data_IF_217968999052
#
_entry.id   IF_217968999052
#
_cell.length_a   1.000
_cell.length_b   1.000
_cell.length_c   1.000
_cell.angle_alpha   90.00
_cell.angle_beta   90.00
_cell.angle_gamma   90.00
#
_symmetry.space_group_name_H-M   'P 1'
#
loop_
_entity.id
_entity.type
_entity.pdbx_description
1 polymer ?
#
# COMPACT_ATOMS: atom_id res chain seq x y z
N UNK A 1 -18.68 -2.56 28.26
CA UNK A 1 -18.13 -1.44 27.11
C UNK A 1 -17.20 -2.19 26.88
N UNK A 2 -17.94 -2.95 25.36
CA UNK A 2 -16.47 -3.55 24.32
C UNK A 2 -15.18 -2.30 24.16
N UNK A 3 -13.92 -2.70 24.50
CA UNK A 3 -12.69 -2.08 23.90
C UNK A 3 -13.18 -1.61 22.52
N UNK A 4 -12.85 -0.25 22.40
CA UNK A 4 -12.69 0.39 21.30
C UNK A 4 -11.46 -0.66 20.13
N UNK A 5 -12.03 -0.29 18.88
CA UNK A 5 -11.67 -1.73 18.05
C UNK A 5 -10.32 -0.48 18.00
N UNK A 6 -9.49 -0.93 17.80
CA UNK A 6 -7.67 -0.54 17.30
C UNK A 6 -7.67 -0.68 16.01
N UNK A 7 -7.30 0.63 15.09
CA UNK A 7 -7.30 0.74 13.68
C UNK A 7 -6.01 1.38 13.31
N UNK A 8 -5.40 0.71 12.71
CA UNK A 8 -3.89 1.73 12.20
C UNK A 8 -3.86 1.48 10.92
N UNK A 9 -3.51 2.94 10.20
CA UNK A 9 -3.48 2.84 8.71
C UNK A 9 -2.58 4.10 8.92
N UNK A 10 -1.62 3.88 7.24
CA UNK A 10 -0.87 4.95 6.67
C UNK A 10 -0.96 7.01 7.04
N UNK A 11 -0.64 7.55 6.52
CA UNK A 11 -0.90 8.78 6.16
C UNK A 11 -1.18 9.17 4.92
N UNK A 12 -1.28 7.88 4.04
CA UNK A 12 -1.46 8.26 2.75
C UNK A 12 -2.60 8.74 2.37
N UNK A 13 -3.14 9.43 1.17
CA UNK A 13 -4.09 9.74 0.77
C UNK A 13 -4.91 8.78 0.50
N UNK A 14 -4.97 7.76 0.44
CA UNK A 14 -6.09 6.45 -0.10
C UNK A 14 -6.32 5.89 1.30
N UNK A 15 -5.64 5.33 2.11
CA UNK A 15 -6.20 4.90 3.49
C UNK A 15 -6.83 6.15 3.98
N UNK A 16 -6.19 7.39 4.27
CA UNK A 16 -7.53 8.45 4.97
C UNK A 16 -8.50 8.36 4.25
N UNK A 17 -8.23 8.08 2.72
CA UNK A 17 -9.50 8.14 2.30
C UNK A 17 -10.54 7.38 2.66
N UNK A 18 -10.16 6.10 2.82
CA UNK A 18 -11.14 5.06 2.87
C UNK A 18 -11.73 5.32 4.69
N UNK A 19 -10.82 5.77 5.71
CA UNK A 19 -11.37 5.95 6.67
C UNK A 19 -11.69 6.92 7.54
N UNK A 20 -11.53 7.67 6.56
CA UNK A 20 -12.40 9.36 7.44
C UNK A 20 -13.70 9.33 7.46
N UNK A 21 -14.99 8.81 6.53
CA UNK A 21 -16.20 9.08 7.01
C UNK A 21 -16.37 8.30 7.95
N UNK A 22 -15.55 6.96 8.56
CA UNK A 22 -15.73 6.33 9.91
C UNK A 22 -15.10 7.12 11.02
N UNK A 23 -14.09 7.46 10.71
CA UNK A 23 -13.64 8.66 11.95
C UNK A 23 -14.12 9.85 12.08
N UNK A 24 -15.43 10.56 11.22
CA UNK A 24 -16.00 11.40 11.09
C UNK A 24 -17.31 11.37 11.37
N UNK A 25 -17.45 10.31 11.73
CA UNK A 25 -19.32 9.97 12.11
C UNK A 25 -20.04 9.90 10.68
N UNK A 26 -19.37 9.87 9.28
CA UNK A 26 -20.51 9.72 7.85
C UNK A 26 -21.24 8.55 7.94
N UNK A 27 -20.88 7.45 8.74
CA UNK A 27 -21.56 6.19 8.45
C UNK A 27 -21.89 5.38 10.13
N UNK A 28 -22.87 4.13 9.80
CA UNK A 28 -22.90 4.34 11.58
C UNK A 28 -22.09 2.55 11.79
N UNK A 29 -21.96 3.26 12.85
CA UNK A 29 -20.70 2.13 13.23
C UNK A 29 -21.18 0.39 14.32
N UNK A 30 -22.42 0.52 13.88
CA UNK A 30 -23.26 -0.61 14.50
C UNK A 30 -23.06 -0.21 16.38
N UNK A 31 -23.39 0.26 16.67
CA UNK A 31 -22.52 0.59 17.96
C UNK A 31 -21.12 0.24 18.48
N UNK A 32 -19.85 -0.17 17.05
CA UNK A 32 -18.66 -0.33 17.70
C UNK A 32 -18.40 1.48 18.06
N UNK A 33 -16.58 1.30 18.31
CA UNK A 33 -15.78 2.64 19.13
C UNK A 33 -14.58 1.92 18.18
N UNK A 34 -14.10 2.91 17.55
CA UNK A 34 -13.08 2.81 17.18
C UNK A 34 -11.89 4.08 17.49
N UNK A 35 -10.61 3.52 17.71
CA UNK A 35 -9.43 4.37 17.77
C UNK A 35 -8.43 4.24 16.78
N UNK A 36 -8.00 5.79 16.23
CA UNK A 36 -7.07 5.40 15.15
C UNK A 36 -5.50 6.08 15.27
N UNK A 37 -4.48 5.18 14.79
CA UNK A 37 -3.31 5.59 14.77
C UNK A 37 -3.21 5.55 13.37
N UNK A 38 -1.84 6.01 12.78
CA UNK A 38 -1.28 6.31 11.84
C UNK A 38 0.19 6.53 11.82
N UNK A 39 0.69 5.38 11.28
CA UNK A 39 2.42 5.44 10.67
C UNK A 39 2.55 5.04 9.19
N UNK A 40 3.93 5.54 9.25
CA UNK A 40 4.51 5.08 7.76
C UNK A 40 4.44 3.83 7.19
N UNK A 41 4.22 2.91 6.13
CA UNK A 41 4.19 1.80 5.33
C UNK A 41 4.52 0.89 6.22
N UNK A 42 6.52 1.19 6.30
CA UNK A 42 6.86 0.09 6.64
C UNK A 42 6.99 -0.09 8.29
N UNK A 43 6.58 1.33 8.92
CA UNK A 43 6.12 1.14 10.48
C UNK A 43 4.84 0.17 10.86
N UNK A 44 3.69 0.19 9.96
CA UNK A 44 2.58 -0.42 10.14
C UNK A 44 3.33 -1.92 9.43
N UNK A 45 4.12 -2.00 8.82
CA UNK A 45 4.19 -3.71 8.61
C UNK A 45 4.91 -4.43 9.35
N UNK A 46 6.15 -3.41 10.50
CA UNK A 46 6.51 -4.04 11.40
C UNK A 46 5.72 -4.56 12.59
N UNK A 47 4.38 -3.37 12.62
CA UNK A 47 4.00 -3.59 13.83
C UNK A 47 2.84 -4.74 13.44
N UNK A 48 2.48 -4.93 12.36
CA UNK A 48 1.43 -5.92 12.44
C UNK A 48 2.08 -7.71 12.84
N UNK A 49 3.18 -7.68 13.23
CA UNK A 49 4.00 -8.88 13.19
C UNK A 49 3.68 -8.74 15.09
N UNK A 50 3.35 -7.76 15.80
CA UNK A 50 3.26 -7.58 17.25
C UNK A 50 1.38 -7.96 17.72
N UNK A 51 0.87 -7.89 16.48
CA UNK A 51 -0.69 -8.52 16.63
C UNK A 51 -1.28 -7.45 17.42
N UNK A 52 -0.82 -6.27 17.57
CA UNK A 52 -1.73 -4.90 18.66
C UNK A 52 -2.76 -4.28 18.41
N UNK A 53 -2.97 -4.21 16.27
CA UNK A 53 -3.92 -3.41 16.13
C UNK A 53 -4.82 -4.49 15.63
N UNK A 54 -6.41 -4.23 15.60
CA UNK A 54 -7.54 -4.96 15.51
C UNK A 54 -7.50 -5.03 14.18
N UNK A 55 -7.65 -4.01 13.00
CA UNK A 55 -7.15 -3.85 11.48
C UNK A 55 -6.01 -2.85 11.25
N UNK A 56 -5.48 -3.29 10.18
CA UNK A 56 -4.47 -2.67 10.01
C UNK A 56 -3.92 -2.59 8.50
N UNK A 57 -3.34 -1.44 8.14
CA UNK A 57 -3.31 -1.39 6.73
C UNK A 57 -1.82 -1.90 7.00
N UNK A 58 -1.50 -2.72 5.74
CA UNK A 58 -0.24 -3.64 5.19
C UNK A 58 -0.15 -3.88 4.08
N UNK A 59 1.27 -4.03 3.51
CA UNK A 59 1.91 -4.46 2.52
C UNK A 59 1.32 -5.66 2.16
N UNK A 60 0.48 -6.10 0.88
CA UNK A 60 0.67 -7.54 0.49
C UNK A 60 1.84 -8.54 0.98
N UNK A 61 2.87 -8.18 0.75
CA UNK A 61 3.94 -8.72 0.83
C UNK A 61 4.62 -9.11 2.37
N UNK A 62 4.11 -7.90 3.50
CA UNK A 62 3.97 -8.19 4.86
C UNK A 62 2.81 -9.39 4.86
N UNK A 63 1.24 -9.25 4.19
CA UNK A 63 0.25 -10.09 4.93
C UNK A 63 0.59 -11.24 4.49
N UNK A 64 1.44 -11.52 3.57
CA UNK A 64 2.19 -13.12 4.27
C UNK A 64 2.96 -13.64 4.69
N UNK A 65 3.52 -13.00 5.52
CA UNK A 65 3.67 -13.32 6.90
C UNK A 65 3.56 -13.18 8.50
N UNK A 66 2.10 -12.57 8.15
CA UNK A 66 1.01 -12.57 9.31
C UNK A 66 -0.36 -13.43 9.42
N UNK A 67 -0.60 -14.04 8.05
CA UNK A 67 -1.59 -14.85 7.87
C UNK A 67 -2.03 -15.78 8.27
N UNK A 68 -1.54 -16.22 9.29
CA UNK A 68 -1.60 -17.31 10.29
C UNK A 68 -2.65 -16.10 11.43
N UNK A 69 -2.35 -14.55 12.22
CA UNK A 69 -2.94 -13.92 12.90
C UNK A 69 -4.02 -13.18 12.51
N UNK A 70 -4.23 -13.04 11.11
CA UNK A 70 -5.16 -11.85 10.61
C UNK A 70 -5.41 -12.74 8.59
N UNK A 71 -6.40 -12.07 9.14
CA UNK A 71 -7.37 -12.12 7.72
C UNK A 71 -7.22 -11.24 6.64
N UNK A 72 -7.31 -10.93 5.39
CA UNK A 72 -7.46 -10.13 4.42
C UNK A 72 -8.53 -9.47 4.27
N UNK A 73 -9.05 -8.57 4.27
CA UNK A 73 -10.36 -7.51 4.30
C UNK A 73 -10.54 -7.71 2.52
N UNK A 74 -11.99 -8.40 2.20
CA UNK A 74 -12.08 -8.13 0.78
C UNK A 74 -12.04 -6.77 0.10
N UNK A 75 -12.41 -5.55 0.70
CA UNK A 75 -12.37 -4.48 0.40
C UNK A 75 -11.21 -3.78 1.04
N UNK A 76 -10.70 -2.13 0.49
CA UNK A 76 -9.87 -1.42 1.16
C UNK A 76 -8.71 -1.91 0.55
N UNK A 77 -8.47 -2.67 -0.90
CA UNK A 77 -7.27 -2.50 -0.88
C UNK A 77 -6.52 -1.51 -2.57
N UNK A 78 -5.12 -1.84 -2.32
CA UNK A 78 -4.78 -0.14 -3.01
C UNK A 78 -3.94 -1.10 -4.18
N UNK A 79 -4.75 -1.17 -5.62
CA UNK A 79 -4.55 -2.20 -6.77
C UNK A 79 -3.97 -1.14 -7.76
N UNK A 80 -2.84 -1.78 -8.36
CA UNK A 80 -2.05 -1.03 -9.65
C UNK A 80 -2.69 -2.15 -10.78
N UNK A 81 -2.95 -1.08 -11.92
CA UNK A 81 -3.47 -2.15 -13.29
C UNK A 81 -3.03 -1.29 -14.05
N UNK A 82 -2.30 -1.52 -14.74
CA UNK A 82 -0.74 -1.50 -15.45
C UNK A 82 0.08 -0.21 -14.88
N UNK A 83 -0.20 0.01 -13.78
CA UNK A 83 0.93 1.20 -12.97
C UNK A 83 0.94 0.70 -12.01
N UNK A 84 1.93 1.05 -11.36
CA UNK A 84 2.33 0.99 -9.72
C UNK A 84 3.65 1.98 -8.96
N UNK A 85 4.13 1.46 -8.32
CA UNK A 85 5.45 1.83 -7.72
C UNK A 85 7.13 2.18 -9.04
N UNK A 86 7.46 3.18 -8.63
CA UNK A 86 8.54 3.74 -9.81
C UNK A 86 9.50 3.60 -9.49
N UNK A 87 10.63 2.91 -10.12
CA UNK A 87 12.07 3.11 -10.14
C UNK A 87 12.41 4.06 -10.51
N UNK A 88 13.00 4.67 -10.25
CA UNK A 88 13.41 6.21 -10.78
C UNK A 88 15.03 6.59 -10.66
N UNK A 89 16.02 6.93 -11.76
CA UNK A 89 17.01 7.18 -11.43
C UNK A 89 17.75 8.62 -11.70
N UNK A 90 19.35 9.60 -11.09
CA UNK A 90 19.46 10.17 -12.15
C UNK A 90 19.62 10.48 -13.58
N UNK A 91 19.61 9.74 -14.61
CA UNK A 91 20.20 9.66 -15.58
C UNK A 91 19.12 8.24 -16.43
N UNK A 92 18.89 8.13 -17.69
CA UNK A 92 18.39 7.22 -18.06
C UNK A 92 19.18 5.50 -17.91
N UNK A 93 18.14 5.26 -17.39
CA UNK A 93 19.17 3.38 -17.08
C UNK A 93 18.14 2.32 -18.02
N UNK A 94 18.67 1.11 -18.12
CA UNK A 94 17.92 -0.03 -18.11
C UNK A 94 17.60 -0.71 -16.81
N UNK A 95 16.49 -1.47 -16.38
CA UNK A 95 16.50 -2.29 -14.95
C UNK A 95 17.71 -2.94 -15.07
N UNK A 96 17.91 -4.23 -15.62
CA UNK A 96 19.57 -5.03 -16.26
C UNK A 96 20.63 -4.37 -15.54
N UNK A 97 20.74 -3.67 -15.62
CA UNK A 97 22.05 -2.35 -15.42
C UNK A 97 21.94 -2.26 -14.17
N UNK A 98 20.92 -2.14 -13.14
CA UNK A 98 20.99 -1.84 -11.77
C UNK A 98 21.10 -3.09 -10.81
N UNK A 99 21.61 -4.27 -11.50
CA UNK A 99 21.23 -5.69 -10.67
C UNK A 99 22.65 -5.71 -10.21
N UNK A 100 22.67 -6.07 -8.55
CA UNK A 100 24.01 -5.61 -7.80
C UNK A 100 24.07 -4.48 -7.28
N UNK A 101 23.20 -3.42 -7.49
CA UNK A 101 23.46 -2.03 -7.72
C UNK A 101 22.87 -1.14 -6.10
N UNK A 102 23.44 -0.47 -5.37
CA UNK A 102 22.33 0.32 -4.50
C UNK A 102 21.39 0.78 -4.90
N UNK A 103 20.20 0.02 -4.54
CA UNK A 103 18.92 0.99 -4.78
C UNK A 103 18.05 1.73 -3.51
N UNK A 104 17.36 2.80 -3.57
CA UNK A 104 16.47 2.85 -2.60
C UNK A 104 15.56 2.65 -2.26
N UNK A 105 15.35 1.76 -1.51
CA UNK A 105 13.50 1.13 -1.06
C UNK A 105 12.45 1.79 -0.15
N UNK A 106 11.40 1.96 0.12
CA UNK A 106 10.65 2.39 1.10
C UNK A 106 10.76 1.40 2.04
N UNK A 107 10.92 0.42 1.91
CA UNK A 107 10.92 -1.10 3.10
C UNK A 107 11.17 -2.36 3.09
N UNK A 108 12.18 -2.94 3.06
CA UNK A 108 11.80 -4.47 2.94
C UNK A 108 10.72 -5.27 2.95
N UNK A 109 9.85 -4.72 4.08
CA UNK A 109 8.46 -5.70 3.80
C UNK A 109 7.32 -5.01 3.17
N UNK A 110 7.77 -4.38 1.77
CA UNK A 110 6.46 -3.41 1.05
C UNK A 110 6.46 -4.43 -0.26
N UNK A 111 5.53 -4.48 -0.64
CA UNK A 111 5.08 -5.33 -2.07
C UNK A 111 6.04 -4.55 -3.14
N UNK A 112 6.06 -3.47 -2.71
CA UNK A 112 7.17 -3.03 -3.94
C UNK A 112 8.74 -3.36 -4.16
N UNK A 113 9.31 -3.67 -3.15
CA UNK A 113 10.60 -4.26 -3.03
C UNK A 113 10.40 -5.65 -2.98
N UNK A 114 9.43 -6.59 -3.06
CA UNK A 114 8.88 -7.60 -3.32
C UNK A 114 9.13 -8.21 -4.64
N UNK A 115 8.43 -7.23 -5.48
CA UNK A 115 8.11 -7.05 -6.91
C UNK A 115 9.56 -6.71 -7.74
N UNK A 116 10.40 -5.33 -6.46
CA UNK A 116 11.18 -5.04 -7.62
C UNK A 116 12.23 -6.33 -7.68
N UNK A 117 12.10 -6.95 -6.71
CA UNK A 117 13.05 -8.36 -6.49
C UNK A 117 12.80 -9.64 -7.71
N UNK A 118 11.79 -9.85 -7.46
CA UNK A 118 11.19 -10.78 -8.77
C UNK A 118 11.64 -10.22 -10.00
N UNK A 119 11.77 -9.05 -10.08
CA UNK A 119 11.38 -8.32 -11.75
C UNK A 119 13.44 -8.28 -11.98
N UNK A 120 14.32 -8.09 -10.89
CA UNK A 120 15.53 -7.77 -11.10
C UNK A 120 16.55 -8.59 -10.68
N UNK A 121 16.06 -9.74 -9.65
CA UNK A 121 16.66 -10.20 -8.93
C UNK A 121 17.59 -9.73 -7.85
N UNK A 122 18.83 -10.02 -7.53
CA UNK A 122 19.37 -9.55 -6.46
C UNK A 122 20.11 -8.23 -6.71
N UNK A 123 20.21 -6.76 -5.45
CA UNK A 123 20.45 -6.10 -5.79
C UNK A 123 20.62 -5.36 -4.09
N UNK A 124 21.51 -4.71 -3.94
CA UNK A 124 21.76 -3.69 -2.20
C UNK A 124 20.79 -2.62 -2.21
N UNK A 125 19.85 -3.47 -0.70
CA UNK A 125 18.61 -2.74 -0.84
C UNK A 125 18.96 -1.68 0.22
N UNK A 126 18.73 -0.51 0.00
CA UNK A 126 19.47 1.13 1.03
C UNK A 126 17.31 1.23 1.71
N UNK A 127 17.42 1.00 2.58
CA UNK A 127 15.63 1.12 3.32
C UNK A 127 16.24 3.32 3.17
N UNK A 128 15.25 3.72 2.32
CA UNK A 128 15.06 5.08 2.73
C UNK A 128 13.70 5.89 3.12
N UNK A 129 13.38 5.84 4.42
CA UNK A 129 12.25 6.76 4.78
C UNK A 129 11.28 7.20 3.23
N UNK A 130 10.11 6.77 3.40
CA UNK A 130 9.19 7.28 2.44
C UNK A 130 8.26 9.30 3.00
N UNK A 131 8.53 9.52 4.16
CA UNK A 131 8.38 10.64 4.97
C UNK A 131 9.85 10.99 5.75
N UNK A 132 10.26 12.23 5.32
CA UNK A 132 9.52 12.97 3.96
C UNK A 132 10.57 12.26 2.44
N UNK A 133 9.37 12.60 1.60
CA UNK A 133 10.16 11.90 0.07
C UNK A 133 11.55 12.64 -0.46
N UNK A 134 11.63 13.71 0.23
CA UNK A 134 12.79 14.58 -0.35
C UNK A 134 13.89 13.15 0.31
N UNK A 135 13.97 12.88 1.03
CA UNK A 135 14.97 11.79 1.70
C UNK A 135 15.26 10.95 0.48
N UNK A 136 14.72 10.52 -0.60
CA UNK A 136 14.62 8.98 -1.69
C UNK A 136 15.34 10.29 -2.33
N UNK A 137 15.22 11.18 -2.76
CA UNK A 137 15.84 11.98 -4.09
C UNK A 137 17.14 12.77 -3.89
N UNK A 138 17.10 12.89 -2.77
CA UNK A 138 18.72 13.64 -1.76
C UNK A 138 19.28 12.19 -1.77
N UNK A 139 18.98 10.90 -1.91
CA UNK A 139 19.77 9.71 -1.61
C UNK A 139 20.47 9.06 -3.26
N UNK A 140 19.53 9.93 -3.96
CA UNK A 140 20.12 9.67 -5.90
C UNK A 140 20.81 10.85 -5.82
N UNK A 141 20.64 12.18 -5.48
CA UNK A 141 21.79 13.10 -5.40
C UNK A 141 22.85 13.34 -4.76
N UNK A 142 23.43 13.07 -3.90
CA UNK A 142 24.18 12.44 -3.09
C UNK A 142 25.35 11.18 -3.31
N UNK A 143 24.75 9.88 -5.00
CA UNK A 143 24.63 9.06 -4.76
C UNK A 143 24.47 8.21 -3.61
N UNK A 144 24.12 8.07 -2.89
CA UNK A 144 24.17 7.12 -1.55
C UNK A 144 23.44 5.78 -2.33
N UNK A 145 22.44 5.76 -3.24
CA UNK A 145 21.92 4.65 -4.04
C UNK A 145 21.76 4.95 -6.07
N UNK A 146 21.88 4.19 -6.39
CA UNK A 146 21.78 4.03 -8.14
C UNK A 146 20.61 4.75 -8.26
N UNK A 147 19.17 3.92 -7.47
CA UNK A 147 17.97 4.42 -7.97
C UNK A 147 17.08 4.02 -6.99
N UNK A 148 16.42 5.01 -6.88
CA UNK A 148 15.28 4.75 -5.65
C UNK A 148 13.73 4.36 -6.41
N UNK A 149 13.34 3.33 -5.34
CA UNK A 149 11.82 3.09 -5.69
C UNK A 149 11.14 3.71 -4.96
N UNK A 150 10.59 4.69 -5.49
CA UNK A 150 9.01 5.77 -4.97
C UNK A 150 8.13 4.40 -4.91
N UNK A 151 6.69 4.63 -4.28
CA UNK A 151 5.35 5.05 -3.44
C UNK A 151 4.91 5.93 -3.59
N UNK A 152 3.43 5.61 -3.31
CA UNK A 152 2.58 6.09 -2.93
C UNK A 152 2.11 7.57 -3.71
N UNK A 153 2.13 8.64 -3.69
CA UNK A 153 2.05 10.15 -3.75
C UNK A 153 3.74 10.66 -4.53
N UNK A 154 4.85 9.74 -3.89
CA UNK A 154 6.13 10.36 -4.55
C UNK A 154 5.91 9.61 -5.92
N UNK A 155 5.49 8.82 -6.71
CA UNK A 155 5.47 8.53 -7.97
C UNK A 155 4.76 9.70 -8.78
N UNK A 156 4.26 10.75 -8.53
CA UNK A 156 3.55 11.40 -8.69
C UNK A 156 4.66 12.83 -9.31
N UNK A 157 5.84 12.40 -8.71
CA UNK A 157 6.73 14.08 -8.78
C UNK A 157 7.75 14.02 -9.24
N UNK A 158 8.39 12.67 -9.22
CA UNK A 158 10.18 12.77 -9.75
C UNK A 158 10.67 13.04 -10.89
N UNK A 159 9.40 13.11 -11.86
CA UNK A 159 10.08 14.42 -13.25
C UNK A 159 10.60 15.96 -12.00
N UNK A 160 9.54 16.67 -11.61
CA UNK A 160 9.85 17.33 -10.56
C UNK A 160 11.54 17.69 -10.03
N UNK A 161 12.02 16.78 -9.76
CA UNK A 161 12.98 16.65 -9.08
C UNK A 161 14.26 16.00 -9.60
N UNK A 162 14.26 16.05 -10.74
CA UNK A 162 15.01 16.06 -12.12
C UNK A 162 15.57 15.00 -12.60
N UNK A 163 14.59 13.95 -11.76
CA UNK A 163 15.02 12.19 -11.81
C UNK A 163 14.15 11.98 -13.38
N UNK A 164 14.47 10.44 -13.85
CA UNK A 164 13.98 9.88 -14.63
C UNK A 164 13.51 8.48 -13.87
N UNK A 165 12.42 8.13 -14.80
CA UNK A 165 11.73 6.56 -14.69
C UNK A 165 12.73 5.65 -15.61
N UNK A 166 13.10 4.42 -14.87
CA UNK A 166 13.88 3.59 -15.31
C UNK A 166 12.61 2.03 -15.71
N UNK A 167 11.71 2.15 -14.71
CA UNK A 167 10.71 1.14 -15.25
C UNK A 167 9.15 1.59 -14.33
N UNK A 168 8.10 1.64 -14.03
CA UNK A 168 6.84 1.55 -13.82
C UNK A 168 6.85 -0.11 -13.46
N UNK A 169 6.60 -0.55 -11.81
CA UNK A 169 6.35 -1.90 -11.18
C UNK A 169 5.71 -2.57 -11.90
N UNK A 170 4.26 -1.82 -11.71
CA UNK A 170 3.13 -2.56 -12.04
C UNK A 170 3.07 -2.59 -13.38
N UNK A 171 3.67 -1.54 -14.45
CA UNK A 171 3.67 -2.11 -15.60
C UNK A 171 4.60 -2.96 -15.93
N UNK A 172 5.35 -3.61 -15.45
CA UNK A 172 6.77 -4.56 -15.63
C UNK A 172 5.77 -6.23 -15.13
N UNK A 173 4.99 -5.58 -13.73
CA UNK A 173 4.24 -6.88 -13.30
C UNK A 173 3.69 -7.32 -14.36
N UNK A 174 2.17 -6.69 -14.55
CA UNK A 174 1.33 -6.92 -15.63
C UNK A 174 1.77 -7.28 -16.97
N UNK A 175 3.06 -6.61 -17.77
CA UNK A 175 4.11 -7.67 -18.54
C UNK A 175 4.25 -9.10 -18.11
N UNK A 176 4.75 -9.49 -16.84
CA UNK A 176 5.41 -10.70 -16.83
C UNK A 176 4.44 -11.76 -16.53
N UNK A 177 3.23 -11.30 -16.22
CA UNK A 177 2.15 -12.16 -15.43
C UNK A 177 0.83 -12.24 -16.12
N UNK A 178 1.00 -11.59 -18.04
CA UNK A 178 0.02 -11.94 -18.80
C UNK A 178 -1.11 -10.70 -18.60
N UNK A 179 -1.45 -9.83 -17.92
CA UNK A 179 -1.90 -8.76 -17.78
C UNK A 179 -2.74 -8.62 -16.25
N UNK A 180 -1.81 -9.58 -15.24
CA UNK A 180 -2.73 -9.29 -13.80
C UNK A 180 -2.57 -7.92 -13.12
N UNK A 181 -3.68 -7.74 -12.48
CA UNK A 181 -3.53 -6.45 -11.86
C UNK A 181 -2.28 -6.55 -10.76
N UNK A 182 -1.44 -5.32 -10.01
CA UNK A 182 -0.56 -5.57 -8.98
C UNK A 182 -1.45 -5.33 -7.77
N UNK A 183 -1.69 -6.41 -6.65
CA UNK A 183 -2.15 -5.77 -5.38
C UNK A 183 -1.21 -5.45 -4.24
N UNK A 184 -0.65 -4.29 -4.14
CA UNK A 184 -0.02 -3.30 -3.69
C UNK A 184 -0.48 -3.56 -1.74
N UNK A 185 -1.30 -3.03 -1.27
CA UNK A 185 -1.67 -3.56 0.29
C UNK A 185 -2.89 -3.47 0.43
N UNK A 186 -3.31 -3.65 1.52
CA UNK A 186 -4.90 -4.04 1.86
C UNK A 186 -4.94 -3.75 2.98
N UNK A 187 -6.29 -3.82 3.88
CA UNK A 187 -6.12 -4.01 5.35
C UNK A 187 -6.43 -5.14 5.83
N UNK A 188 -5.89 -5.84 6.83
CA UNK A 188 -5.80 -7.18 7.67
C UNK A 188 -6.26 -7.26 8.55
N UNK A 189 -7.29 -8.01 9.61
CA UNK A 189 -8.22 -7.49 10.55
C UNK A 189 -8.06 -9.04 11.14
N UNK A 190 -7.83 -9.01 12.43
CA UNK A 190 -7.12 -9.76 13.67
C UNK A 190 -8.01 -11.08 13.69
N UNK A 191 -7.91 -12.47 13.52
CA UNK A 191 -8.43 -13.39 13.52
C UNK A 191 -9.10 -13.85 14.97
N UNK A 192 -8.15 -13.51 16.12
CA UNK A 192 -8.43 -13.61 17.48
C UNK A 192 -10.02 -12.78 17.83
N UNK A 193 -10.24 -11.87 17.40
CA UNK A 193 -11.53 -11.03 17.08
C UNK A 193 -12.93 -12.16 17.16
N UNK A 194 -13.02 -13.27 16.60
CA UNK A 194 -13.78 -14.19 15.94
C UNK A 194 -14.78 -13.96 15.40
N UNK A 195 -15.38 -14.65 14.81
CA UNK A 195 -16.31 -14.59 13.08
C UNK A 195 -17.28 -13.36 13.24
N UNK A 196 -18.23 -13.42 13.91
CA UNK A 196 -19.04 -11.83 14.65
C UNK A 196 -18.78 -10.52 14.51
N UNK A 197 -17.74 -11.04 15.37
CA UNK A 197 -16.98 -9.35 15.06
C UNK A 197 -16.25 -8.94 14.45
N UNK A 198 -15.53 -9.83 13.23
CA UNK A 198 -14.91 -9.90 12.09
C UNK A 198 -16.08 -9.60 11.07
N UNK A 199 -17.26 -9.73 10.97
CA UNK A 199 -17.99 -9.70 10.04
C UNK A 199 -18.29 -8.01 10.17
N UNK A 200 -19.16 -8.24 11.66
CA UNK A 200 -19.16 -6.50 11.88
C UNK A 200 -18.34 -5.63 11.56
N UNK A 201 -17.47 -5.81 12.12
CA UNK A 201 -16.14 -4.76 11.81
C UNK A 201 -15.98 -4.48 10.25
N UNK A 202 -15.68 -5.77 8.95
CA UNK A 202 -15.96 -5.94 7.70
C UNK A 202 -17.01 -4.76 7.14
N UNK A 203 -18.45 -5.29 7.73
CA UNK A 203 -19.13 -4.55 6.82
C UNK A 203 -19.31 -3.01 7.51
N UNK A 204 -18.83 -2.53 8.59
CA UNK A 204 -18.49 -1.01 8.77
C UNK A 204 -17.10 -0.55 8.02
N UNK A 205 -16.50 -0.73 7.86
CA UNK A 205 -15.04 -0.96 6.68
C UNK A 205 -15.53 -0.22 5.70
N UNK A 206 -16.32 -1.32 5.30
CA UNK A 206 -17.07 -1.17 3.83
C UNK A 206 -18.01 -0.01 3.26
N UNK A 207 -18.51 -0.04 4.90
CA UNK A 207 -19.85 1.15 4.42
C UNK A 207 -18.59 2.32 4.37
N UNK A 208 -17.80 2.70 5.21
CA UNK A 208 -16.44 3.92 5.21
C UNK A 208 -16.07 4.06 3.41
N UNK A 209 -15.53 2.97 2.93
CA UNK A 209 -15.06 3.31 1.82
C UNK A 209 -16.28 3.67 1.02
N UNK A 210 -17.33 2.61 0.80
CA UNK A 210 -18.20 3.21 -0.21
C UNK A 210 -18.91 4.55 0.63
N UNK A 211 -19.17 5.11 1.52
CA UNK A 211 -19.70 6.30 1.69
C UNK A 211 -18.45 7.20 0.85
N UNK A 212 -17.00 7.22 1.30
CA UNK A 212 -15.82 7.81 0.70
C UNK A 212 -15.72 8.05 -0.87
N UNK A 213 -16.33 6.61 -1.61
CA UNK A 213 -15.98 6.79 -2.92
C UNK A 213 -17.73 7.69 -3.50
N UNK A 214 -18.77 7.46 -2.70
CA UNK A 214 -19.83 8.46 -3.23
C UNK A 214 -20.18 9.37 -3.09
N UNK A 215 -18.72 9.99 -1.84
CA UNK A 215 -18.83 11.73 -1.49
C UNK A 215 -17.36 12.14 -1.47
N UNK A 216 -16.33 11.86 -2.69
CA UNK A 216 -15.31 11.66 -3.08
C UNK A 216 -15.09 12.88 -2.90
N UNK A 217 -15.67 14.04 -3.42
CA UNK A 217 -15.51 15.51 -3.43
C UNK A 217 -15.21 16.19 -2.27
N UNK A 218 -15.80 15.93 -1.20
CA UNK A 218 -16.12 16.39 0.28
C UNK A 218 -14.70 15.21 0.88
N UNK A 219 -14.90 13.96 0.69
CA UNK A 219 -13.07 13.52 1.56
C UNK A 219 -12.04 14.38 0.64
N UNK A 220 -12.04 14.24 -0.30
CA UNK A 220 -10.69 15.27 -0.92
C UNK A 220 -10.77 16.26 -0.75
N UNK A 221 -11.81 17.33 -0.67
CA UNK A 221 -11.42 18.70 0.45
C UNK A 221 -10.86 18.66 1.94
N UNK A 222 -11.07 17.35 2.54
CA UNK A 222 -11.00 17.27 3.78
C UNK A 222 -9.67 17.12 3.81
N UNK A 223 -8.72 16.12 2.80
CA UNK A 223 -7.90 15.20 2.80
C UNK A 223 -6.78 17.00 2.79
N UNK A 224 -7.12 17.72 1.88
CA UNK A 224 -6.46 18.70 1.32
C UNK A 224 -6.36 19.60 2.29
N UNK A 225 -7.44 20.28 3.65
CA UNK A 225 -7.58 20.84 4.43
C UNK A 225 -6.32 20.25 5.59
N UNK A 226 -6.43 18.95 5.76
CA UNK A 226 -5.90 17.99 6.76
C UNK A 226 -4.20 18.32 6.76
N UNK A 227 -3.52 18.90 5.64
CA UNK A 227 -2.45 19.21 5.50
C UNK A 227 -1.32 17.90 5.88
N UNK A 228 -2.07 16.57 5.22
CA UNK A 228 -1.07 15.38 5.51
C UNK A 228 -0.05 14.99 5.12
N UNK A 229 0.14 15.73 3.77
CA UNK A 229 1.42 15.68 2.96
C UNK A 229 1.87 16.71 2.16
N UNK A 230 2.17 17.37 3.34
CA UNK A 230 3.04 18.96 2.91
C UNK A 230 4.05 18.96 1.96
N UNK A 231 4.78 17.90 2.44
CA UNK A 231 6.22 17.30 1.77
C UNK A 231 5.96 16.86 0.12
N UNK A 232 5.15 17.24 -0.01
CA UNK A 232 5.29 16.82 -1.73
C UNK A 232 4.33 17.95 -2.28
N UNK A 233 3.92 18.61 -1.67
CA UNK A 233 2.96 19.86 -2.38
C UNK A 233 1.78 19.39 -3.12
N UNK A 234 0.85 18.11 -2.17
CA UNK A 234 -0.34 17.69 -3.13
C UNK A 234 -1.44 18.43 -3.12
N UNK A 235 -1.61 19.08 -4.83
CA UNK A 235 -2.74 20.29 -5.05
C UNK A 235 -4.25 19.20 -5.59
N UNK A 236 -4.87 19.80 -5.86
CA UNK A 236 -6.53 19.25 -6.25
C UNK A 236 -6.25 18.18 -7.10
N UNK A 237 -5.59 18.40 -7.96
CA UNK A 237 -5.28 17.75 -9.44
C UNK A 237 -4.48 16.73 -9.21
N UNK A 238 -3.51 16.58 -8.29
CA UNK A 238 -2.53 15.48 -8.04
C UNK A 238 -3.61 14.40 -6.99
N UNK A 239 -3.87 14.82 -5.97
CA UNK A 239 -5.40 14.02 -5.03
C UNK A 239 -5.89 13.23 -5.93
N UNK A 240 -6.51 13.97 -6.53
CA UNK A 240 -7.70 13.09 -7.94
C UNK A 240 -6.55 12.42 -8.53
N UNK A 241 -5.85 12.89 -9.18
CA UNK A 241 -4.77 11.73 -10.35
C UNK A 241 -4.55 10.12 -8.90
N UNK A 242 -4.28 11.08 -7.62
CA UNK A 242 -3.79 9.91 -6.88
C UNK A 242 -4.67 8.54 -6.45
N UNK A 243 -6.10 9.67 -5.93
CA UNK A 243 -7.04 8.80 -5.72
C UNK A 243 -7.65 7.96 -6.77
N UNK A 244 -7.24 8.17 -7.94
CA UNK A 244 -8.14 7.70 -9.45
C UNK A 244 -7.35 5.93 -9.18
N UNK A 245 -6.08 6.07 -8.99
CA UNK A 245 -5.10 5.30 -9.41
C UNK A 245 -5.48 4.19 -7.98
N UNK A 246 -5.51 4.70 -6.90
CA UNK A 246 -5.53 3.71 -5.64
C UNK A 246 -6.37 3.54 -4.59
N UNK A 247 -7.46 4.91 -4.90
CA UNK A 247 -9.23 4.35 -4.10
C UNK A 247 -10.03 4.22 -5.19
N UNK A 248 -10.34 3.41 -6.06
CA UNK A 248 -11.44 2.62 -6.93
C UNK A 248 -11.81 2.14 -6.97
N UNK A 249 -12.84 1.37 -7.99
CA UNK A 249 -13.83 -0.18 -7.55
C UNK A 249 -12.92 -0.72 -7.32
N UNK A 250 -11.68 -0.95 -7.05
CA UNK A 250 -10.68 -2.14 -6.62
C UNK A 250 -10.64 -2.36 -5.40
N UNK A 251 -10.87 -1.01 -4.23
CA UNK A 251 -10.98 -0.62 -3.07
C UNK A 251 -12.60 -0.87 -2.95
N UNK A 252 -13.19 -1.13 -3.43
CA UNK A 252 -14.76 -1.10 -3.21
C UNK A 252 -14.78 -2.90 -2.90
N UNK A 253 -14.59 -3.65 -3.44
CA UNK A 253 -14.18 -5.33 -3.45
C UNK A 253 -13.35 -5.56 -4.40
N UNK A 254 -12.68 -6.45 -3.96
CA UNK A 254 -11.66 -7.67 -5.04
C UNK A 254 -12.08 -8.20 -6.00
N UNK A 255 -12.23 -8.18 -7.04
CA UNK A 255 -12.90 -8.69 -8.12
C UNK A 255 -11.82 -10.12 -8.38
N UNK A 256 -12.66 -11.16 -9.18
CA UNK A 256 -11.52 -12.12 -9.14
C UNK A 256 -10.05 -11.78 -10.03
N UNK A 257 -10.12 -11.15 -10.42
CA UNK A 257 -8.08 -11.25 -11.56
C UNK A 257 -7.40 -10.51 -10.10
N UNK A 258 -8.02 -9.47 -9.52
CA UNK A 258 -7.08 -8.97 -8.34
C UNK A 258 -7.38 -10.11 -7.33
N UNK A 259 -7.68 -11.23 -7.16
CA UNK A 259 -7.66 -12.38 -6.37
C UNK A 259 -6.51 -13.55 -7.09
N UNK A 260 -6.43 -14.03 -8.06
CA UNK A 260 -5.83 -14.44 -9.33
C UNK A 260 -4.21 -13.69 -8.42
N UNK A 261 -4.23 -12.30 -9.04
CA UNK A 261 -3.19 -11.63 -8.71
C UNK A 261 -2.32 -11.56 -7.55
N UNK A 262 -3.04 -12.12 -6.49
CA UNK A 262 -2.24 -12.06 -4.94
C UNK A 262 -1.87 -13.57 -4.96
N UNK A 263 -2.48 -14.26 -5.76
CA UNK A 263 -2.37 -15.95 -5.56
C UNK A 263 -0.63 -15.96 -6.52
N UNK A 264 -0.93 -15.83 -7.55
CA UNK A 264 0.32 -15.36 -8.62
C UNK A 264 1.77 -14.82 -7.87
N UNK A 265 1.35 -13.78 -6.68
CA UNK A 265 2.73 -13.30 -6.55
C UNK A 265 2.71 -13.95 -5.41
N UNK A 266 1.74 -14.45 -4.37
CA UNK A 266 2.52 -15.67 -3.57
C UNK A 266 3.49 -16.58 -3.99
N UNK A 267 2.68 -16.97 -4.98
CA UNK A 267 3.12 -18.16 -5.67
C UNK A 267 4.59 -17.57 -6.41
N UNK A 268 4.68 -16.72 -7.19
CA UNK A 268 6.37 -16.23 -7.11
C UNK A 268 7.11 -16.02 -6.00
N UNK A 269 6.22 -15.16 -5.00
CA UNK A 269 7.33 -15.00 -3.98
C UNK A 269 7.87 -16.12 -3.23
N UNK A 270 7.35 -17.22 -2.94
CA UNK A 270 7.44 -18.55 -2.11
C UNK A 270 8.68 -19.17 -3.20
N UNK A 271 8.49 -18.94 -5.06
CA UNK A 271 9.45 -19.94 -5.88
C UNK A 271 10.54 -19.02 -5.58
N UNK A 272 10.50 -17.73 -5.43
CA UNK A 272 12.23 -17.25 -5.22
C UNK A 272 12.77 -17.09 -3.73
N UNK A 273 11.79 -17.88 -2.82
CA UNK A 273 12.56 -17.66 -1.09
C UNK A 273 12.27 -16.28 -0.94
N UNK A 274 11.66 -15.22 -1.60
CA UNK A 274 11.34 -14.35 -0.95
C UNK A 274 9.75 -13.71 -0.10
N UNK A 275 9.42 -14.96 -0.08
CA UNK A 275 7.80 -15.00 1.18
C UNK A 275 8.10 -16.49 2.03
N UNK A 276 7.75 -16.74 3.20
CA UNK A 276 7.42 -17.93 3.79
C UNK A 276 6.84 -18.87 2.99
N UNK A 277 7.49 -20.14 3.02
CA UNK A 277 6.48 -21.06 2.28
C UNK A 277 5.28 -21.64 2.55
N UNK A 278 5.31 -21.59 3.45
CA UNK A 278 3.13 -21.85 4.44
C UNK A 278 2.73 -20.44 4.22
N UNK A 279 2.53 -19.37 3.48
CA UNK A 279 2.36 -18.10 3.27
C UNK A 279 1.28 -18.26 2.40
N UNK A 280 -0.19 -17.74 3.08
CA UNK A 280 -1.41 -17.87 1.84
C UNK A 280 -2.07 -16.72 2.32
N UNK A 281 -2.86 -16.48 1.09
CA UNK A 281 -3.96 -15.92 0.92
C UNK A 281 -5.10 -16.68 1.56
N UNK A 282 -6.21 -15.66 2.71
CA UNK A 282 -7.27 -15.95 3.27
C UNK A 282 -7.75 -14.58 3.54
N UNK A 283 -9.23 -14.43 2.44
CA UNK A 283 -10.00 -13.70 2.86
C UNK A 283 -11.07 -13.35 3.37
N UNK A 284 -11.70 -12.82 4.68
CA UNK A 284 -12.23 -12.15 5.34
C UNK A 284 -14.03 -12.33 4.78
N UNK A 285 -14.67 -12.59 5.54
CA UNK A 285 -16.45 -13.44 5.02
C UNK A 285 -17.03 -11.52 4.79
#
# INVERSE_FOLDING_TARGET
>A
VKSPIALAFSPDSDDIFMFWPLLHGKVNTEGLTFTAERADTETLNQRAESGDADVIAVSIAQYARISENYLLLPHGMSVGRGYGPVLVAREPRTLASLQGKRIGVPGMRTTAYLVLRLLLGDFEPVVVPIAPYAAAFESLRSGKVEASLLIHEGRLFYEREGTVKVTDIGEAWAHATGGLPLPLGGNAIRRSLGAESIETISRVCQSSIRWAAEHRDEVARALLAEETRTDVGLDASSLDRYLAMYANDDTLDAPDDVRRALDELFKRGRAAGLLPDGAYVEIAP
#
